data_IF_147227433004
#
_entry.id   IF_147227433004
#
_cell.length_a   1.000
_cell.length_b   1.000
_cell.length_c   1.000
_cell.angle_alpha   90.00
_cell.angle_beta   90.00
_cell.angle_gamma   90.00
#
_symmetry.space_group_name_H-M   'P 1'
#
loop_
_entity.id
_entity.type
_entity.pdbx_description
1 polymer ?
#
# COMPACT_ATOMS: atom_id res chain seq x y z
N UNK A 1 4.93 21.19 11.72
CA UNK A 1 6.09 21.05 12.57
C UNK A 1 6.76 19.76 12.85
N UNK A 2 6.07 19.41 14.37
CA UNK A 2 6.35 18.84 15.52
C UNK A 2 5.55 17.36 14.57
N UNK A 3 4.49 17.40 14.39
CA UNK A 3 3.38 15.92 13.80
C UNK A 3 4.09 15.75 12.74
N UNK A 4 4.23 16.33 11.91
CA UNK A 4 5.14 15.55 10.41
C UNK A 4 6.23 14.66 10.74
N UNK A 5 7.24 14.99 11.91
CA UNK A 5 8.26 14.50 12.34
C UNK A 5 8.26 13.28 13.40
N UNK A 6 7.12 13.24 14.29
CA UNK A 6 6.15 12.16 14.85
C UNK A 6 6.03 11.14 13.84
N UNK A 7 5.19 11.67 12.68
CA UNK A 7 4.43 10.56 11.75
C UNK A 7 5.85 9.52 11.13
N UNK A 8 7.00 10.19 10.51
CA UNK A 8 8.19 9.98 9.74
C UNK A 8 9.01 9.22 10.66
N UNK A 9 8.76 9.20 11.96
CA UNK A 9 9.43 8.08 12.94
C UNK A 9 8.62 7.06 13.32
N UNK A 10 7.12 7.50 13.23
CA UNK A 10 6.63 6.24 13.35
C UNK A 10 6.72 5.36 12.00
N UNK A 11 6.11 6.03 10.78
CA UNK A 11 6.00 5.01 9.50
C UNK A 11 7.57 4.47 9.14
N UNK A 12 9.09 5.57 9.36
CA UNK A 12 10.42 4.92 9.00
C UNK A 12 10.54 4.32 10.10
N UNK A 13 10.33 4.23 11.68
CA UNK A 13 11.05 3.58 12.27
C UNK A 13 9.80 2.21 12.38
N UNK A 14 8.99 1.88 11.64
CA UNK A 14 8.24 0.79 11.77
C UNK A 14 8.69 -0.06 10.55
N UNK A 15 9.42 0.27 9.53
CA UNK A 15 10.27 -0.27 8.42
C UNK A 15 10.96 -1.42 8.84
N UNK A 16 11.17 -3.06 8.12
CA UNK A 16 12.40 -3.59 8.80
C UNK A 16 12.65 -4.49 7.22
N UNK A 17 13.82 -4.58 7.50
CA UNK A 17 14.70 -5.10 6.12
C UNK A 17 14.48 -6.25 6.16
N UNK A 18 13.74 -6.69 4.54
CA UNK A 18 13.55 -8.13 4.98
C UNK A 18 14.40 -8.51 3.55
N UNK A 19 15.22 -9.78 3.57
CA UNK A 19 15.77 -10.17 2.80
C UNK A 19 15.48 -11.77 1.92
N UNK A 20 14.79 -11.81 0.65
CA UNK A 20 14.35 -12.83 0.01
C UNK A 20 15.25 -14.19 0.93
N UNK A 21 14.65 -15.40 1.11
CA UNK A 21 15.65 -16.48 0.38
C UNK A 21 15.63 -16.93 -0.78
N UNK A 22 16.85 -17.85 -1.07
CA UNK A 22 17.04 -18.36 -2.07
C UNK A 22 15.80 -18.95 -2.74
N UNK A 23 14.58 -19.29 -2.59
CA UNK A 23 13.78 -19.55 -3.49
C UNK A 23 12.70 -18.17 -3.18
N UNK A 24 13.32 -16.68 -3.01
CA UNK A 24 12.91 -15.52 -3.37
C UNK A 24 11.28 -15.78 -1.86
N UNK A 25 11.19 -16.32 -0.86
CA UNK A 25 10.41 -16.39 -0.05
C UNK A 25 11.32 -14.89 0.89
N UNK A 26 10.12 -14.18 1.28
CA UNK A 26 10.05 -13.28 2.50
C UNK A 26 9.38 -13.96 3.48
N UNK A 27 10.28 -13.43 5.01
CA UNK A 27 9.49 -13.49 6.10
C UNK A 27 9.21 -12.49 6.37
N UNK A 28 7.48 -12.16 6.69
CA UNK A 28 7.16 -10.88 7.35
C UNK A 28 7.43 -10.98 8.53
N UNK A 29 7.75 -10.05 9.35
CA UNK A 29 8.05 -9.75 10.71
C UNK A 29 7.10 -10.11 11.42
N UNK A 30 6.94 -10.63 12.16
CA UNK A 30 5.98 -11.35 13.43
C UNK A 30 5.01 -10.14 13.77
N UNK A 31 5.88 -8.79 14.23
CA UNK A 31 5.25 -7.48 15.11
C UNK A 31 4.13 -6.92 13.75
N UNK A 32 4.32 -7.21 12.55
CA UNK A 32 3.42 -6.09 11.20
C UNK A 32 2.37 -7.75 11.21
N UNK A 33 2.62 -8.86 10.89
CA UNK A 33 1.44 -9.77 10.90
C UNK A 33 0.20 -9.59 12.01
N UNK A 34 1.03 -9.35 12.97
CA UNK A 34 0.03 -9.19 14.21
C UNK A 34 -1.03 -7.74 14.07
N UNK A 35 0.25 -6.69 13.65
CA UNK A 35 -0.55 -5.36 13.75
C UNK A 35 -1.73 -5.17 12.77
N UNK A 36 -1.30 -5.96 11.48
CA UNK A 36 -2.26 -5.70 10.43
C UNK A 36 -3.17 -7.16 10.29
N UNK A 37 -2.97 -8.52 11.33
CA UNK A 37 -4.04 -9.18 11.13
C UNK A 37 -3.87 -10.21 10.45
N UNK A 38 -2.21 -10.68 9.76
CA UNK A 38 -2.24 -11.05 8.71
C UNK A 38 -1.73 -12.66 8.73
N UNK A 39 -2.41 -13.76 9.01
CA UNK A 39 -2.49 -14.60 9.33
C UNK A 39 -1.93 -15.70 8.92
N UNK A 40 -3.30 -16.26 7.79
CA UNK A 40 -3.10 -17.38 7.01
C UNK A 40 -3.36 -17.22 5.21
N UNK A 41 -3.68 -16.01 4.56
CA UNK A 41 -3.34 -15.28 3.27
C UNK A 41 -3.48 -14.25 3.58
N UNK A 42 -2.88 -13.60 2.38
CA UNK A 42 -2.59 -12.00 2.02
C UNK A 42 -2.63 -11.75 0.48
N UNK A 43 -3.04 -10.87 0.39
CA UNK A 43 -2.86 -10.27 -1.28
C UNK A 43 -1.77 -9.51 -1.56
N UNK A 44 -1.16 -9.39 -2.64
CA UNK A 44 0.06 -8.72 -3.23
C UNK A 44 -0.66 -8.27 -4.24
N UNK A 45 -0.54 -6.43 -3.91
CA UNK A 45 -0.56 -5.51 -5.04
C UNK A 45 0.27 -5.06 -5.67
N UNK A 46 0.64 -5.27 -7.05
CA UNK A 46 2.08 -4.74 -7.43
C UNK A 46 1.83 -2.73 -7.17
N UNK A 47 2.83 -2.13 -7.18
CA UNK A 47 2.41 -0.81 -7.13
C UNK A 47 3.52 -0.24 -8.23
N UNK A 48 4.19 -0.32 -9.29
CA UNK A 48 5.34 0.00 -10.14
C UNK A 48 6.08 -0.19 -9.82
N UNK A 49 7.13 0.46 -8.64
CA UNK A 49 8.14 0.46 -8.06
C UNK A 49 8.34 -0.33 -6.79
N UNK A 50 7.02 -0.36 -6.30
CA UNK A 50 6.69 -1.53 -4.67
C UNK A 50 5.93 -2.76 -5.14
N UNK A 51 5.33 -3.36 -4.34
CA UNK A 51 4.26 -3.80 -3.90
C UNK A 51 3.98 -3.70 -2.32
N UNK A 52 2.35 -4.02 -2.50
CA UNK A 52 1.81 -3.84 -1.01
C UNK A 52 1.11 -5.43 -0.65
N UNK A 53 1.12 -5.44 0.84
CA UNK A 53 0.85 -6.58 1.21
C UNK A 53 -0.61 -6.20 2.11
N UNK A 54 -1.97 -7.18 1.42
CA UNK A 54 -3.35 -6.72 2.39
C UNK A 54 -3.58 -8.19 2.73
N UNK A 55 -4.73 -7.72 3.73
CA UNK A 55 -5.69 -8.87 4.44
C UNK A 55 -6.73 -8.72 3.03
N UNK A 56 -6.61 -10.09 2.46
CA UNK A 56 -7.93 -10.44 1.11
C UNK A 56 -8.92 -9.65 1.92
N UNK A 57 -10.18 -9.55 2.51
CA UNK A 57 -10.79 -8.76 3.25
C UNK A 57 -11.27 -7.43 3.01
N UNK A 58 -9.54 -6.64 3.40
CA UNK A 58 -9.82 -5.34 4.12
C UNK A 58 -9.69 -4.61 2.49
N UNK A 59 -8.68 -5.23 1.69
CA UNK A 59 -8.54 -5.00 0.08
C UNK A 59 -9.85 -4.93 -0.89
N UNK A 60 -10.74 -5.81 -0.56
CA UNK A 60 -11.76 -6.14 -1.22
C UNK A 60 -13.05 -4.79 -0.71
N UNK A 61 -12.90 -4.82 0.85
CA UNK A 61 -13.89 -3.63 0.80
C UNK A 61 -13.04 -2.39 0.72
N UNK A 62 -12.03 -1.94 0.81
CA UNK A 62 -11.38 -1.05 0.33
C UNK A 62 -11.54 -0.82 -1.60
N UNK A 63 -11.65 -1.50 -1.93
CA UNK A 63 -11.68 -1.29 -3.89
C UNK A 63 -13.11 -1.12 -3.81
N UNK A 64 -14.30 -2.13 -2.89
CA UNK A 64 -15.71 -1.25 -2.74
C UNK A 64 -15.82 -0.17 -2.47
N UNK A 65 -15.71 0.65 -1.85
CA UNK A 65 -15.58 1.86 -1.15
C UNK A 65 -14.92 3.07 -2.28
N UNK A 66 -13.27 2.62 -2.75
CA UNK A 66 -13.63 3.18 -4.15
C UNK A 66 -14.58 3.32 -5.22
N UNK A 67 -15.35 2.04 -5.30
CA UNK A 67 -16.16 2.14 -6.77
C UNK A 67 -17.31 3.10 -6.40
N UNK A 68 -17.75 2.62 -5.08
CA UNK A 68 -18.93 3.64 -4.84
C UNK A 68 -18.54 5.05 -4.45
N UNK A 69 -17.52 5.32 -3.99
CA UNK A 69 -17.21 7.01 -3.95
C UNK A 69 -16.53 7.30 -5.44
N UNK A 70 -16.39 6.41 -6.25
CA UNK A 70 -15.57 6.86 -7.74
C UNK A 70 -14.99 8.26 -8.23
N UNK A 71 -16.19 8.71 -8.39
CA UNK A 71 -16.11 9.68 -9.00
C UNK A 71 -15.56 10.88 -7.86
N UNK A 72 -16.06 11.38 -6.58
CA UNK A 72 -15.32 12.26 -5.83
C UNK A 72 -13.97 11.93 -5.49
N UNK A 73 -13.55 10.55 -5.67
CA UNK A 73 -11.93 9.95 -5.62
C UNK A 73 -11.29 10.41 -6.80
N UNK A 74 -11.76 10.60 -8.20
CA UNK A 74 -11.40 10.91 -9.07
C UNK A 74 -11.16 12.27 -9.21
N UNK A 75 -12.39 12.91 -8.99
CA UNK A 75 -11.77 14.82 -9.18
C UNK A 75 -10.38 14.93 -8.16
N UNK A 76 -10.43 14.24 -7.16
CA UNK A 76 -9.25 14.30 -6.43
C UNK A 76 -8.14 14.13 -7.12
N UNK A 77 -8.03 13.48 -7.25
CA UNK A 77 -6.57 12.54 -8.34
C UNK A 77 -6.46 13.20 -10.02
N UNK A 78 -7.52 13.30 -10.15
CA UNK A 78 -6.99 14.20 -11.82
C UNK A 78 -6.21 15.29 -11.77
N UNK A 79 -6.43 15.96 -11.09
CA UNK A 79 -4.81 16.85 -10.92
C UNK A 79 -3.53 16.21 -11.34
N UNK A 80 -3.61 15.51 -10.30
CA UNK A 80 -2.45 14.65 -10.71
C UNK A 80 -2.02 13.55 -12.19
N UNK A 81 -3.20 13.71 -12.52
CA UNK A 81 -2.84 12.91 -13.89
C UNK A 81 -3.40 13.58 -14.83
N UNK A 82 -3.78 14.91 -14.72
CA UNK A 82 -4.74 15.72 -16.30
C UNK A 82 -3.46 16.14 -16.52
N UNK A 83 -1.97 16.75 -15.96
CA UNK A 83 -0.82 17.29 -16.10
C UNK A 83 0.08 16.61 -16.77
N UNK A 84 -0.22 15.03 -16.83
CA UNK A 84 0.48 14.41 -17.68
C UNK A 84 -0.10 14.26 -19.39
N UNK A 85 0.74 14.68 -20.29
CA UNK A 85 0.51 14.74 -21.64
C UNK A 85 0.27 13.59 -21.98
N UNK A 86 -0.99 13.19 -22.16
CA UNK A 86 -0.90 12.20 -23.35
C UNK A 86 0.40 11.05 -24.11
N UNK A 87 0.93 10.39 -23.26
CA UNK A 87 1.79 9.98 -24.10
C UNK A 87 1.51 9.45 -25.79
N UNK A 88 2.07 10.61 -26.44
CA UNK A 88 2.15 10.03 -28.32
C UNK A 88 2.51 8.45 -28.05
N UNK A 89 1.65 7.92 -28.49
CA UNK A 89 1.94 6.90 -29.61
C UNK A 89 0.99 6.31 -30.65
#
# INVERSE_FOLDING_TARGET
MREGREFLRYFLGSAEECQPDKQGRLLLPQALREEYNLDHEVCLLGMLNYFEIWHPERLRERFKDIKENFYQILETVNPYFADGKAGSS
#
